data_IF_874475279325
#
_entry.id   IF_874475279325
#
_cell.length_a   1.000
_cell.length_b   1.000
_cell.length_c   1.000
_cell.angle_alpha   90.00
_cell.angle_beta   90.00
_cell.angle_gamma   90.00
#
_symmetry.space_group_name_H-M   'P 1'
#
loop_
_entity.id
_entity.type
_entity.pdbx_description
1 polymer ?
#
# COMPACT_ATOMS: atom_id res chain seq x y z
N UNK A 1 74.28 -42.53 51.60
CA UNK A 1 73.64 -41.88 52.33
C UNK A 1 73.80 -40.16 52.10
N UNK A 2 72.36 -39.90 51.13
CA UNK A 2 71.19 -39.61 51.40
C UNK A 2 70.12 -38.66 50.52
N UNK A 3 68.90 -38.90 50.49
CA UNK A 3 67.91 -38.57 49.64
C UNK A 3 68.02 -37.46 49.17
N UNK A 4 67.04 -36.97 48.39
CA UNK A 4 66.94 -35.34 47.49
C UNK A 4 65.83 -34.66 48.26
N UNK A 5 65.54 -33.30 47.44
CA UNK A 5 65.01 -32.42 47.88
C UNK A 5 63.81 -32.14 46.48
N UNK A 6 62.77 -33.42 46.42
CA UNK A 6 61.70 -32.41 46.41
C UNK A 6 61.43 -31.04 45.17
N UNK A 7 60.52 -31.53 44.20
CA UNK A 7 59.74 -30.29 43.12
C UNK A 7 58.46 -29.98 43.98
N UNK A 8 58.35 -28.60 43.42
CA UNK A 8 57.30 -28.25 44.12
C UNK A 8 56.44 -27.57 42.95
N UNK A 9 55.02 -28.23 42.76
CA UNK A 9 54.04 -27.46 42.37
C UNK A 9 53.82 -27.05 40.76
N UNK A 10 52.82 -27.76 40.18
CA UNK A 10 52.19 -27.52 39.33
C UNK A 10 51.15 -26.18 39.93
N UNK A 11 51.55 -25.41 38.73
CA UNK A 11 51.26 -24.00 38.86
C UNK A 11 50.15 -23.96 38.26
N UNK A 12 49.17 -24.04 39.18
CA UNK A 12 47.52 -23.97 39.01
C UNK A 12 47.14 -23.11 37.92
N UNK A 13 46.65 -23.75 36.64
CA UNK A 13 45.80 -22.85 36.04
C UNK A 13 44.95 -22.58 36.78
N UNK A 14 44.75 -20.90 37.80
CA UNK A 14 43.71 -20.32 38.33
C UNK A 14 42.07 -20.71 37.05
N UNK A 15 41.35 -20.99 37.61
CA UNK A 15 39.98 -21.38 36.98
C UNK A 15 39.51 -20.28 36.33
N UNK A 16 39.54 -19.46 34.91
CA UNK A 16 38.54 -18.25 34.57
C UNK A 16 36.88 -18.73 34.68
N UNK A 17 36.46 -18.98 36.25
CA UNK A 17 35.41 -18.88 36.66
C UNK A 17 34.61 -17.57 36.29
N UNK A 18 35.10 -16.76 35.45
CA UNK A 18 34.45 -15.46 35.33
C UNK A 18 33.34 -15.55 33.86
N UNK A 19 33.88 -16.55 33.54
CA UNK A 19 32.93 -16.52 31.84
C UNK A 19 31.60 -17.11 31.29
N UNK A 20 30.78 -17.44 32.57
CA UNK A 20 29.06 -17.94 32.31
C UNK A 20 28.10 -16.80 32.68
N UNK A 21 28.11 -16.01 33.76
CA UNK A 21 27.47 -14.94 33.84
C UNK A 21 27.62 -13.38 32.71
N UNK A 22 29.02 -13.65 32.29
CA UNK A 22 28.86 -12.35 31.39
C UNK A 22 28.47 -13.19 30.04
N UNK A 23 28.70 -13.85 29.52
CA UNK A 23 28.03 -15.07 28.14
C UNK A 23 26.47 -14.80 28.20
N UNK A 24 25.60 -15.19 29.51
CA UNK A 24 24.20 -15.02 29.62
C UNK A 24 23.69 -13.84 29.41
N UNK A 25 24.48 -12.54 30.54
CA UNK A 25 24.36 -11.38 30.41
C UNK A 25 24.56 -10.61 28.92
N UNK A 26 25.21 -11.13 28.28
CA UNK A 26 25.62 -10.73 26.53
C UNK A 26 24.21 -11.38 25.81
N UNK A 27 23.87 -12.88 26.31
CA UNK A 27 22.59 -12.99 25.41
C UNK A 27 21.75 -12.57 25.64
N UNK A 28 21.30 -12.16 26.73
CA UNK A 28 20.21 -11.41 27.32
C UNK A 28 20.17 -10.43 26.71
N UNK A 29 21.31 -9.01 26.70
CA UNK A 29 21.32 -7.80 25.70
C UNK A 29 21.01 -8.24 24.63
N UNK A 30 21.42 -9.24 23.87
CA UNK A 30 21.35 -9.54 22.47
C UNK A 30 20.24 -9.64 22.00
N UNK A 31 19.47 -10.65 22.69
CA UNK A 31 18.14 -11.04 22.81
C UNK A 31 16.93 -9.67 22.90
N UNK A 32 17.68 -9.29 23.83
CA UNK A 32 16.60 -7.82 24.31
C UNK A 32 16.65 -7.04 22.81
N UNK A 33 18.07 -6.65 22.17
CA UNK A 33 17.83 -5.80 21.32
C UNK A 33 17.56 -6.63 19.47
N UNK A 34 17.88 -7.48 19.55
CA UNK A 34 16.95 -8.50 18.63
C UNK A 34 15.36 -8.12 18.62
N UNK A 35 14.47 -8.34 19.77
CA UNK A 35 13.37 -8.10 19.91
C UNK A 35 13.32 -6.46 19.93
N UNK A 36 13.66 -5.62 20.34
CA UNK A 36 13.46 -3.77 20.36
C UNK A 36 13.49 -4.21 18.53
N UNK A 37 13.99 -4.46 17.90
CA UNK A 37 14.33 -3.91 16.24
C UNK A 37 13.43 -5.36 15.66
N UNK A 38 12.63 -6.24 15.88
CA UNK A 38 11.58 -6.59 15.53
C UNK A 38 10.61 -6.02 15.87
N UNK A 39 10.38 -5.39 16.81
CA UNK A 39 8.95 -4.59 17.38
C UNK A 39 9.40 -3.42 16.69
N UNK A 40 10.10 -2.58 16.63
CA UNK A 40 10.25 -1.37 15.75
C UNK A 40 10.22 -1.82 14.05
N UNK A 41 10.66 -3.00 13.44
CA UNK A 41 10.43 -3.32 12.31
C UNK A 41 8.20 -3.18 12.11
N UNK A 42 7.21 -4.18 13.19
CA UNK A 42 6.61 -4.68 12.94
C UNK A 42 5.64 -3.03 13.34
N UNK A 43 6.17 -2.25 14.48
CA UNK A 43 5.58 -1.21 14.18
C UNK A 43 5.67 -0.33 12.84
N UNK A 44 6.84 -0.02 12.25
CA UNK A 44 6.70 0.63 10.85
C UNK A 44 5.92 0.08 9.78
N UNK A 45 5.91 -1.33 9.63
CA UNK A 45 4.99 -2.06 8.85
C UNK A 45 3.63 -2.02 8.83
N UNK A 46 3.01 -1.71 10.48
CA UNK A 46 1.79 -1.36 11.05
C UNK A 46 1.16 -0.33 10.64
N UNK A 47 2.64 0.64 10.91
CA UNK A 47 2.17 2.63 10.48
C UNK A 47 2.14 2.83 9.01
N UNK A 48 2.81 2.12 7.99
CA UNK A 48 3.14 2.07 6.49
C UNK A 48 1.79 1.56 5.92
N UNK A 49 0.47 0.56 6.53
CA UNK A 49 -0.25 -0.39 6.15
C UNK A 49 -1.96 0.19 7.33
N UNK A 50 -1.68 1.18 8.30
CA UNK A 50 -2.31 1.54 8.57
C UNK A 50 -3.38 2.43 7.66
N UNK A 51 -3.11 3.34 6.67
CA UNK A 51 -4.04 4.26 6.29
C UNK A 51 -4.69 3.37 4.82
N UNK A 52 -4.24 2.03 4.68
CA UNK A 52 -4.80 1.33 3.54
C UNK A 52 -5.85 0.64 4.47
N UNK A 53 -5.83 -0.34 5.85
CA UNK A 53 -6.65 -0.49 6.23
C UNK A 53 -8.12 0.35 6.59
N UNK A 54 -8.10 1.29 7.07
CA UNK A 54 -8.32 2.53 7.20
C UNK A 54 -9.40 2.71 6.04
N UNK A 55 -8.90 2.99 4.69
CA UNK A 55 -9.32 2.82 3.32
C UNK A 55 -9.88 1.89 2.69
N UNK A 56 -9.85 0.55 2.92
CA UNK A 56 -10.04 -0.87 2.91
C UNK A 56 -11.56 -0.56 1.78
N UNK A 57 -12.21 -0.36 2.45
CA UNK A 57 -13.76 -0.51 2.27
C UNK A 57 -14.34 0.29 1.50
N UNK A 58 -13.26 1.24 1.08
CA UNK A 58 -13.95 2.33 -0.26
C UNK A 58 -13.15 2.25 -1.29
N UNK A 59 -11.63 1.73 -1.41
CA UNK A 59 -11.01 0.75 -2.02
C UNK A 59 -11.31 -0.32 -2.95
N UNK A 60 -12.13 -1.50 -1.97
CA UNK A 60 -13.06 -2.34 -2.05
C UNK A 60 -14.05 -1.74 -3.04
N UNK A 61 -15.07 -0.57 -2.92
CA UNK A 61 -16.35 -0.32 -3.47
C UNK A 61 -15.80 0.10 -5.10
N UNK A 62 -14.89 0.44 -5.27
CA UNK A 62 -14.23 0.53 -6.35
C UNK A 62 -13.92 -1.08 -7.20
N UNK A 63 -13.49 -1.57 -6.88
CA UNK A 63 -13.93 -3.06 -7.26
C UNK A 63 -14.91 -3.55 -7.36
N UNK A 64 -15.54 -3.85 -6.35
CA UNK A 64 -17.12 -3.63 -6.36
C UNK A 64 -18.13 -3.30 -7.39
N UNK A 65 -18.06 -1.82 -8.20
CA UNK A 65 -18.54 -1.18 -8.74
C UNK A 65 -17.53 -2.00 -10.21
N UNK A 66 -16.41 -2.00 -10.78
CA UNK A 66 -16.25 -2.51 -11.64
C UNK A 66 -16.86 -3.71 -11.99
N UNK A 67 -16.80 -5.12 -11.38
CA UNK A 67 -17.64 -6.05 -11.36
C UNK A 67 -19.14 -6.18 -11.53
N UNK A 68 -20.06 -4.53 -11.08
CA UNK A 68 -21.25 -4.63 -11.26
C UNK A 68 -21.40 -4.37 -12.08
N UNK A 69 -20.78 -3.45 -12.84
CA UNK A 69 -21.08 -2.77 -14.21
C UNK A 69 -20.75 -3.69 -15.54
N UNK A 70 -19.59 -4.92 -15.38
CA UNK A 70 -19.43 -5.74 -16.21
C UNK A 70 -18.31 -5.52 -17.30
N UNK A 71 -17.54 -4.95 -16.66
CA UNK A 71 -16.30 -4.17 -16.87
C UNK A 71 -15.01 -5.16 -17.96
N UNK A 72 -14.91 -6.14 -17.17
CA UNK A 72 -14.01 -7.29 -17.32
C UNK A 72 -13.87 -7.66 -19.26
N UNK A 73 -14.81 -7.07 -19.91
CA UNK A 73 -15.22 -6.91 -21.43
C UNK A 73 -14.92 -5.88 -22.32
N UNK A 74 -15.10 -4.59 -21.58
CA UNK A 74 -15.16 -3.67 -22.04
C UNK A 74 -13.72 -2.99 -22.21
N UNK A 75 -12.75 -3.32 -22.20
CA UNK A 75 -11.56 -2.76 -22.32
C UNK A 75 -11.01 -2.09 -21.30
N UNK A 76 -11.85 -1.63 -20.47
CA UNK A 76 -11.30 -0.66 -18.71
C UNK A 76 -10.52 -2.39 -17.90
N UNK A 77 -9.74 -1.54 -17.24
CA UNK A 77 -8.66 -2.27 -16.18
C UNK A 77 -9.23 -1.80 -15.09
N UNK A 78 -8.76 -2.82 -13.75
CA UNK A 78 -9.11 -2.73 -12.62
C UNK A 78 -7.49 -2.69 -11.07
N UNK A 79 -6.96 -1.71 -11.05
CA UNK A 79 -5.95 -2.09 -9.51
C UNK A 79 -6.94 -1.75 -8.57
N UNK A 80 -7.22 -3.37 -8.05
CA UNK A 80 -8.40 -3.61 -6.66
C UNK A 80 -7.12 -3.78 -5.32
N UNK A 81 -5.88 -3.43 -5.79
CA UNK A 81 -5.12 -3.28 -4.37
C UNK A 81 -5.14 -1.85 -4.40
N UNK A 82 -5.25 -0.78 -5.15
CA UNK A 82 -5.09 0.70 -5.01
C UNK A 82 -6.44 1.50 -5.29
N UNK A 83 -7.55 0.69 -5.97
CA UNK A 83 -9.02 1.22 -5.84
C UNK A 83 -9.16 1.92 -6.76
N UNK A 84 -8.70 1.86 -8.10
CA UNK A 84 -8.49 2.29 -9.26
C UNK A 84 -9.08 1.46 -10.64
N UNK A 85 -9.90 2.25 -11.00
CA UNK A 85 -10.70 1.71 -12.75
C UNK A 85 -9.78 2.79 -13.44
N UNK A 86 -9.26 2.45 -14.79
CA UNK A 86 -8.97 2.69 -16.12
C UNK A 86 -9.80 2.79 -17.52
N UNK A 87 -10.25 3.71 -17.94
CA UNK A 87 -11.45 3.39 -19.20
C UNK A 87 -9.99 4.11 -20.23
N UNK A 88 -9.80 2.92 -21.16
CA UNK A 88 -8.54 3.96 -21.89
C UNK A 88 -9.24 3.85 -23.33
N UNK A 89 -9.37 5.17 -24.09
CA UNK A 89 -10.13 5.48 -25.37
C UNK A 89 -11.41 5.49 -25.08
N UNK A 90 -12.11 5.79 -24.44
CA UNK A 90 -13.74 6.04 -23.96
C UNK A 90 -13.87 6.63 -25.37
N UNK A 91 -15.36 6.03 -25.35
CA UNK A 91 -15.63 6.67 -26.88
C UNK A 91 -15.58 6.72 -28.44
N UNK A 92 -14.26 6.05 -28.73
CA UNK A 92 -13.78 5.78 -29.54
C UNK A 92 -14.29 4.83 -30.40
N UNK A 93 -15.38 4.01 -29.84
CA UNK A 93 -15.56 2.67 -30.12
C UNK A 93 -15.28 1.24 -30.51
N UNK A 94 -14.42 1.44 -30.02
CA UNK A 94 -12.92 0.29 -29.76
C UNK A 94 -13.07 -0.23 -28.36
N UNK A 95 -13.50 0.76 -27.35
CA UNK A 95 -13.31 0.08 -25.95
C UNK A 95 -14.11 0.79 -25.30
N UNK A 96 -14.50 0.92 -24.12
CA UNK A 96 -14.83 1.43 -23.08
C UNK A 96 -16.15 2.79 -23.30
N UNK A 97 -17.37 2.94 -23.13
CA UNK A 97 -18.28 4.12 -23.94
C UNK A 97 -18.35 4.75 -22.29
N UNK A 98 -19.05 5.65 -22.62
CA UNK A 98 -19.38 7.02 -21.84
C UNK A 98 -20.80 6.48 -20.69
N UNK A 99 -21.44 5.21 -21.19
CA UNK A 99 -21.94 4.71 -20.49
C UNK A 99 -21.21 3.51 -19.52
N UNK A 100 -20.24 3.34 -19.82
CA UNK A 100 -19.21 2.31 -18.91
C UNK A 100 -18.99 3.35 -17.58
N UNK A 101 -18.52 4.60 -17.89
CA UNK A 101 -18.36 5.49 -17.05
C UNK A 101 -19.04 6.01 -15.71
N UNK A 102 -20.46 6.27 -16.69
CA UNK A 102 -21.55 6.36 -16.14
C UNK A 102 -22.21 5.68 -15.01
N UNK A 103 -22.06 3.94 -15.19
CA UNK A 103 -22.21 3.42 -13.95
C UNK A 103 -21.22 2.95 -13.21
N UNK A 104 -20.33 3.56 -13.20
CA UNK A 104 -19.00 3.35 -12.49
C UNK A 104 -19.35 5.04 -11.62
N UNK A 105 -19.77 5.70 -12.05
CA UNK A 105 -20.19 6.86 -11.23
C UNK A 105 -21.04 6.81 -10.38
N UNK A 106 -22.15 6.38 -11.05
CA UNK A 106 -23.65 6.22 -10.33
C UNK A 106 -23.22 4.98 -8.86
N UNK A 107 -22.88 3.98 -9.57
CA UNK A 107 -22.47 3.22 -8.10
C UNK A 107 -21.50 3.87 -6.91
N UNK A 108 -20.53 4.90 -7.47
CA UNK A 108 -19.92 5.47 -6.19
C UNK A 108 -20.45 6.99 -6.43
N UNK A 109 -21.61 6.87 -6.28
CA UNK A 109 -22.42 8.22 -5.91
C UNK A 109 -21.52 9.35 -6.34
N UNK A 110 -21.61 9.56 -7.52
CA UNK A 110 -20.68 10.71 -8.57
C UNK A 110 -21.78 11.99 -9.17
N UNK A 111 -21.66 13.04 -8.39
CA UNK A 111 -22.40 14.04 -8.85
C UNK A 111 -22.93 13.95 -10.20
N UNK A 112 -24.03 14.09 -10.68
CA UNK A 112 -24.25 14.30 -12.11
C UNK A 112 -23.90 15.44 -13.05
N UNK A 113 -23.64 16.51 -12.34
CA UNK A 113 -22.71 17.55 -12.53
C UNK A 113 -21.26 17.41 -12.87
N UNK A 114 -20.80 16.30 -12.35
CA UNK A 114 -19.09 15.68 -12.85
C UNK A 114 -19.36 15.11 -14.30
N UNK A 115 -20.22 14.11 -14.26
CA UNK A 115 -20.46 13.18 -15.11
C UNK A 115 -20.82 14.12 -16.05
N UNK A 116 -21.64 15.02 -16.02
CA UNK A 116 -21.38 16.11 -17.98
C UNK A 116 -20.16 16.66 -18.02
N UNK A 117 -19.40 17.07 -16.48
CA UNK A 117 -18.19 17.75 -17.08
C UNK A 117 -17.05 17.19 -17.38
N UNK A 118 -16.65 15.37 -17.52
CA UNK A 118 -16.85 14.33 -18.10
C UNK A 118 -16.76 14.33 -19.53
N UNK A 119 -17.73 14.30 -19.76
CA UNK A 119 -18.39 14.51 -21.42
C UNK A 119 -18.42 15.48 -22.07
N UNK A 120 -17.86 16.21 -21.16
CA UNK A 120 -17.77 17.89 -21.98
C UNK A 120 -16.50 17.93 -23.19
N UNK A 121 -17.08 19.09 -24.16
CA UNK A 121 -15.81 19.09 -25.31
C UNK A 121 -14.17 19.37 -23.91
N UNK A 122 -13.29 18.83 -24.26
CA UNK A 122 -12.34 18.98 -23.55
C UNK A 122 -11.50 20.03 -24.36
N UNK A 123 -11.06 21.09 -23.77
CA UNK A 123 -9.84 21.90 -24.59
C UNK A 123 -8.72 21.84 -25.15
N UNK A 124 -9.15 20.80 -26.32
CA UNK A 124 -7.55 20.44 -26.66
C UNK A 124 -6.85 19.17 -25.71
N UNK A 125 -5.46 19.14 -25.41
CA UNK A 125 -4.72 18.63 -24.36
C UNK A 125 -5.54 18.94 -23.01
N UNK A 126 -6.41 18.88 -22.46
CA UNK A 126 -6.81 18.88 -21.15
C UNK A 126 -6.68 17.90 -20.39
N UNK A 127 -6.08 18.24 -18.93
CA UNK A 127 -6.26 17.58 -17.63
C UNK A 127 -7.54 17.97 -17.26
N UNK A 128 -8.52 17.17 -16.68
CA UNK A 128 -9.23 17.40 -15.57
C UNK A 128 -9.62 16.75 -14.47
N UNK A 129 -9.47 16.94 -13.56
CA UNK A 129 -9.49 16.43 -12.05
C UNK A 129 -11.16 17.03 -11.32
N UNK A 130 -11.54 15.59 -10.87
CA UNK A 130 -13.30 16.21 -10.31
C UNK A 130 -12.93 15.46 -9.04
N UNK A 131 -13.29 15.78 -7.92
CA UNK A 131 -13.12 15.46 -6.84
C UNK A 131 -14.64 15.32 -5.73
N UNK A 132 -15.03 14.26 -5.12
CA UNK A 132 -16.49 14.39 -4.50
C UNK A 132 -16.23 12.66 -3.33
N UNK A 133 -16.51 13.07 -2.09
CA UNK A 133 -16.36 12.69 -1.23
C UNK A 133 -14.76 11.86 -0.97
N UNK A 134 -14.82 10.60 -0.84
CA UNK A 134 -13.28 9.80 -0.81
C UNK A 134 -12.99 8.68 -2.39
N UNK A 135 -13.58 9.91 -3.46
CA UNK A 135 -12.97 9.04 -5.18
C UNK A 135 -12.74 10.74 -6.03
N UNK A 136 -12.17 9.76 -6.82
CA UNK A 136 -11.15 11.16 -8.00
C UNK A 136 -11.75 10.61 -9.29
N UNK A 137 -12.18 11.75 -10.19
CA UNK A 137 -12.15 10.85 -11.72
C UNK A 137 -11.16 11.65 -12.14
N UNK A 138 -10.27 11.45 -13.03
CA UNK A 138 -9.20 12.27 -14.04
C UNK A 138 -9.70 11.85 -15.18
N UNK A 139 -9.61 13.06 -16.24
CA UNK A 139 -9.92 13.00 -17.50
C UNK A 139 -8.63 13.05 -18.30
N UNK A 140 -8.06 12.55 -19.36
CA UNK A 140 -7.20 12.97 -19.61
C UNK A 140 -7.77 12.83 -21.75
N UNK A 141 -7.40 13.97 -21.72
CA UNK A 141 -7.56 14.44 -23.49
C UNK A 141 -6.55 14.42 -24.37
N UNK A 142 -6.05 13.59 -25.52
CA UNK A 142 -5.25 13.52 -25.85
C UNK A 142 -4.87 13.15 -27.52
N UNK A 143 -4.72 13.15 -28.93
CA UNK A 143 -3.93 12.41 -29.76
C UNK A 143 -5.13 11.66 -30.33
N UNK A 144 -6.76 12.55 -30.31
CA UNK A 144 -7.71 12.00 -30.77
C UNK A 144 -8.74 10.61 -29.72
N UNK A 145 -8.12 10.81 -28.72
CA UNK A 145 -8.70 9.84 -27.76
C UNK A 145 -8.87 10.46 -26.15
N UNK A 146 -9.85 9.90 -25.61
CA UNK A 146 -10.20 10.59 -24.20
C UNK A 146 -9.84 9.00 -22.92
N UNK A 147 -9.16 9.61 -21.99
CA UNK A 147 -8.72 8.21 -21.00
C UNK A 147 -9.47 9.28 -20.18
N UNK A 148 -10.10 8.28 -19.28
CA UNK A 148 -10.96 8.19 -17.75
C UNK A 148 -10.61 7.72 -17.02
N UNK A 149 -9.95 7.89 -15.74
CA UNK A 149 -9.40 7.08 -14.52
C UNK A 149 -10.46 7.35 -13.51
N UNK A 150 -11.01 6.84 -12.57
CA UNK A 150 -12.34 6.34 -11.33
C UNK A 150 -11.04 5.82 -10.12
N UNK A 151 -11.02 6.73 -9.47
CA UNK A 151 -10.01 6.03 -8.29
C UNK A 151 -10.54 6.77 -6.66
N UNK A 152 -10.27 5.74 -5.94
CA UNK A 152 -9.89 5.60 -4.53
C UNK A 152 -9.25 7.64 -4.18
N UNK A 153 -9.71 8.50 -3.64
CA UNK A 153 -8.40 9.78 -3.29
C UNK A 153 -8.23 9.36 -2.31
N UNK A 154 -6.81 9.02 -2.24
CA UNK A 154 -5.62 8.42 -0.97
C UNK A 154 -5.67 10.11 -0.07
N UNK A 155 -5.49 11.42 -0.44
CA UNK A 155 -5.75 12.41 -0.01
C UNK A 155 -7.20 12.71 0.67
N UNK A 156 -8.22 12.55 0.31
CA UNK A 156 -9.03 12.61 1.44
C UNK A 156 -9.18 12.06 2.61
N UNK A 157 -9.50 12.72 3.46
CA UNK A 157 -9.90 12.21 4.50
C UNK A 157 -10.05 11.06 5.30
N UNK A 158 -9.61 10.25 6.20
CA UNK A 158 -10.06 9.63 6.49
C UNK A 158 -11.12 9.37 7.56
N UNK A 159 -12.29 8.26 7.73
CA UNK A 159 -13.28 8.70 8.62
C UNK A 159 -12.67 8.35 9.62
N UNK A 160 -13.28 9.52 10.55
CA UNK A 160 -13.04 9.16 12.24
C UNK A 160 -14.15 7.63 12.83
#
# INVERSE_FOLDING_TARGET
MTLPPDLPAAGEQAPTLARPRRRRLVLVVVLAVVLVLVAATVLVVYLDQRPRLERQANIDAVAVAFDDCDLGRTGATVDRDNGSIDFDAVGTGAGPTWDDVECVGDALGMPEEYLTQLQGPGDGFASEELRWDVYLALRLTGDGDTHVSIYHDWQAASYD
#
